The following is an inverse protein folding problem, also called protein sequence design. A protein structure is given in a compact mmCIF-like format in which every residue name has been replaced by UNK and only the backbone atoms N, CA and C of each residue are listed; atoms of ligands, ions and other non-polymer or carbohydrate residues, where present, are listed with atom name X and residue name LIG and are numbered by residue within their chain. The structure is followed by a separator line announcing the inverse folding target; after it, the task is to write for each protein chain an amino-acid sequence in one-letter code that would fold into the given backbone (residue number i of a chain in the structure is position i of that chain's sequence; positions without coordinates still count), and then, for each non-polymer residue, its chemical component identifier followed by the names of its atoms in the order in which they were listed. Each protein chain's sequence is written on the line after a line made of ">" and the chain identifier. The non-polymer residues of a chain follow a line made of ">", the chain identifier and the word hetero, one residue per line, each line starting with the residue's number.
data_IF_227628673381
#
_entry.id   IF_227628673381
#
_cell.length_a   1.000
_cell.length_b   1.000
_cell.length_c   1.000
_cell.angle_alpha   90.00
_cell.angle_beta   90.00
_cell.angle_gamma   90.00
#
_symmetry.space_group_name_H-M   'P 1'
#
loop_
_entity.id
_entity.type
_entity.pdbx_description
1 polymer ?
#
# COMPACT_ATOMS: atom_id res chain seq x y z
N UNK A 1 15.85 13.67 0.13
CA UNK A 1 16.18 12.28 0.76
C UNK A 1 15.23 11.83 0.98
N UNK A 2 15.28 10.10 0.54
CA UNK A 2 14.35 8.59 0.93
C UNK A 2 14.34 8.45 2.41
N UNK A 3 12.95 8.91 2.50
CA UNK A 3 12.17 8.04 3.84
C UNK A 3 11.87 6.75 4.03
N UNK A 4 11.93 6.27 3.15
CA UNK A 4 11.65 4.82 3.22
C UNK A 4 12.57 4.01 3.77
N UNK A 5 12.20 3.31 4.54
CA UNK A 5 13.37 2.12 4.79
C UNK A 5 13.34 0.95 4.64
N UNK A 6 12.22 0.48 4.50
CA UNK A 6 11.62 -0.83 3.97
C UNK A 6 11.54 -1.61 2.55
N UNK A 7 12.40 -2.31 1.76
CA UNK A 7 12.17 -2.90 0.91
C UNK A 7 11.65 -4.20 1.26
N UNK A 8 10.64 -5.05 -0.19
CA UNK A 8 10.93 -6.69 0.19
C UNK A 8 12.61 -7.15 -0.32
N UNK A 9 13.05 -8.16 -0.08
CA UNK A 9 14.42 -8.60 -0.28
C UNK A 9 14.38 -8.93 -1.83
N UNK A 10 15.22 -8.85 -2.42
CA UNK A 10 15.16 -8.92 -4.12
C UNK A 10 15.26 -10.35 -4.45
N UNK A 11 15.49 -11.53 -3.39
CA UNK A 11 15.72 -12.95 -3.59
C UNK A 11 14.09 -12.85 -3.42
N UNK A 12 13.73 -13.08 -2.34
CA UNK A 12 12.40 -12.83 -1.67
C UNK A 12 11.62 -12.79 -3.00
N UNK A 13 11.61 -11.69 -3.75
CA UNK A 13 10.56 -11.19 -4.57
C UNK A 13 10.46 -11.96 -5.93
N UNK A 14 11.88 -12.39 -6.02
CA UNK A 14 12.14 -13.75 -7.16
C UNK A 14 11.71 -15.05 -6.83
N UNK A 15 11.73 -15.17 -5.67
CA UNK A 15 11.34 -16.91 -5.23
C UNK A 15 9.78 -16.66 -4.90
N UNK A 16 8.96 -15.70 -4.61
CA UNK A 16 7.33 -15.50 -4.56
C UNK A 16 7.07 -14.89 -6.31
N UNK A 17 7.72 -14.68 -7.03
CA UNK A 17 7.63 -14.37 -8.56
C UNK A 17 7.77 -15.96 -8.96
N UNK A 18 8.80 -16.83 -8.70
CA UNK A 18 8.67 -18.14 -8.84
C UNK A 18 7.63 -18.97 -8.42
N UNK A 19 7.34 -19.05 -7.48
CA UNK A 19 6.13 -19.38 -7.26
C UNK A 19 4.53 -19.41 -8.14
N UNK A 20 4.33 -18.00 -8.01
CA UNK A 20 3.72 -17.82 -8.80
C UNK A 20 3.62 -18.00 -10.40
N UNK A 21 4.42 -18.65 -10.66
CA UNK A 21 4.32 -19.28 -11.95
C UNK A 21 3.51 -20.84 -12.08
N UNK A 22 3.12 -21.39 -10.73
CA UNK A 22 1.64 -22.52 -10.57
C UNK A 22 1.15 -21.62 -10.63
N UNK A 23 0.51 -20.87 -9.95
CA UNK A 23 -0.69 -20.05 -9.86
C UNK A 23 -1.28 -18.98 -11.11
N UNK A 24 -0.37 -18.64 -12.11
CA UNK A 24 -0.11 -17.53 -12.79
C UNK A 24 -0.99 -16.29 -12.36
N UNK A 25 -1.04 -15.87 -10.98
CA UNK A 25 -2.18 -14.56 -10.57
C UNK A 25 -1.22 -13.50 -11.44
N UNK A 26 -2.36 -12.37 -11.97
CA UNK A 26 -1.56 -11.34 -12.68
C UNK A 26 -0.73 -10.05 -11.02
N UNK A 27 0.16 -9.65 -11.07
CA UNK A 27 0.69 -9.17 -10.31
C UNK A 27 1.41 -7.60 -10.81
N UNK A 28 1.08 -6.77 -9.65
CA UNK A 28 1.86 -5.51 -9.89
C UNK A 28 2.66 -5.33 -8.87
N UNK A 29 3.74 -4.64 -8.85
CA UNK A 29 4.77 -4.42 -7.59
C UNK A 29 4.75 -2.66 -7.73
N UNK A 30 4.43 -2.05 -6.45
CA UNK A 30 5.01 -0.56 -6.48
C UNK A 30 7.14 -0.88 -5.81
N UNK A 31 6.84 0.77 -6.64
CA UNK A 31 8.81 0.44 -6.62
C UNK A 31 8.48 2.24 -5.97
N UNK A 32 9.92 1.72 -5.73
CA UNK A 32 10.40 3.14 -4.67
C UNK A 32 11.45 4.19 -6.42
N UNK A 33 11.12 3.75 -7.42
CA UNK A 33 11.99 4.17 -8.45
C UNK A 33 11.07 5.72 -9.52
N UNK A 34 10.69 6.35 -8.53
CA UNK A 34 9.98 7.61 -8.63
C UNK A 34 10.73 8.30 -9.86
N UNK A 35 12.05 8.45 -9.43
CA UNK A 35 13.07 9.56 -10.47
C UNK A 35 13.30 8.79 -11.60
N UNK A 36 13.23 7.65 -11.59
CA UNK A 36 13.39 7.16 -13.03
C UNK A 36 11.98 7.01 -14.28
N UNK A 37 11.17 7.29 -13.25
CA UNK A 37 9.45 7.50 -14.23
C UNK A 37 8.42 6.00 -13.55
N UNK A 38 9.25 5.41 -12.79
CA UNK A 38 9.19 4.01 -12.56
C UNK A 38 8.00 3.37 -11.37
N UNK A 39 6.57 3.74 -11.06
CA UNK A 39 5.98 3.56 -10.19
C UNK A 39 5.57 2.10 -9.65
N UNK A 40 5.31 1.80 -11.19
CA UNK A 40 4.94 0.58 -10.88
C UNK A 40 5.82 -0.58 -12.11
N UNK A 41 5.61 -1.85 -11.64
CA UNK A 41 6.22 -3.18 -12.53
C UNK A 41 4.65 -4.17 -12.55
N UNK A 42 4.30 -4.04 -13.50
CA UNK A 42 3.42 -5.22 -14.00
C UNK A 42 3.11 -6.19 -14.65
N UNK A 43 2.61 -7.34 -14.65
CA UNK A 43 2.43 -8.57 -15.31
C UNK A 43 1.15 -9.24 -14.78
N UNK A 44 0.18 -8.63 -15.95
CA UNK A 44 -1.44 -8.99 -16.17
C UNK A 44 -1.64 -10.14 -17.44
N UNK A 45 -2.44 -10.81 -16.76
CA UNK A 45 -3.59 -11.28 -17.85
C UNK A 45 -4.33 -10.56 -18.65
N UNK A 46 -4.86 -9.76 -17.88
CA UNK A 46 -6.03 -8.74 -18.26
C UNK A 46 -5.50 -7.30 -18.49
N UNK A 47 -5.36 -6.72 -19.53
CA UNK A 47 -4.90 -5.24 -19.57
C UNK A 47 -6.08 -4.20 -18.94
N UNK A 48 -7.18 -4.60 -18.87
CA UNK A 48 -8.01 -4.28 -17.64
C UNK A 48 -8.11 -3.46 -16.64
N UNK A 49 -7.05 -4.99 -15.80
CA UNK A 49 -6.51 -4.86 -14.89
C UNK A 49 -5.58 -3.88 -14.72
N UNK A 50 -4.47 -3.94 -15.57
CA UNK A 50 -3.26 -2.92 -15.69
C UNK A 50 -4.06 -1.26 -15.60
N UNK A 51 -5.29 -1.20 -16.33
CA UNK A 51 -5.64 0.01 -16.51
C UNK A 51 -6.50 0.79 -15.36
N UNK A 52 -7.23 -0.21 -14.49
CA UNK A 52 -7.71 0.20 -13.87
C UNK A 52 -7.19 0.50 -12.34
N UNK A 53 -5.99 -0.15 -12.11
CA UNK A 53 -5.45 -0.15 -11.09
C UNK A 53 -4.22 0.97 -10.80
N UNK A 54 -3.34 0.96 -11.94
CA UNK A 54 -2.95 2.36 -12.63
C UNK A 54 -2.71 3.04 -12.59
N UNK A 55 -4.54 3.66 -13.52
CA UNK A 55 -5.06 4.98 -13.06
C UNK A 55 -4.74 5.70 -14.95
N UNK A 56 -4.19 4.34 -15.52
CA UNK A 56 -3.65 5.35 -16.67
C UNK A 56 -2.25 5.93 -16.13
N UNK A 57 -1.36 5.47 -15.13
CA UNK A 57 -0.27 6.38 -15.11
C UNK A 57 0.76 6.03 -15.86
N UNK A 58 1.29 6.71 -16.95
CA UNK A 58 2.28 6.27 -17.97
C UNK A 58 3.71 6.27 -16.94
N UNK A 59 3.82 5.52 -15.75
CA UNK A 59 4.49 5.50 -14.70
C UNK A 59 4.81 3.90 -14.35
N UNK A 60 4.43 3.07 -15.30
CA UNK A 60 4.10 1.60 -15.60
C UNK A 60 5.39 0.71 -16.50
N UNK A 61 5.52 -0.08 -15.64
CA UNK A 61 6.62 -1.11 -16.95
C UNK A 61 6.20 -2.22 -16.61
N UNK A 62 6.07 -2.94 -17.92
CA UNK A 62 5.86 -4.29 -18.07
C UNK A 62 7.33 -5.21 -17.84
N UNK A 63 7.36 -6.42 -16.58
CA UNK A 63 7.88 -7.51 -16.48
C UNK A 63 8.46 -8.38 -17.46
N UNK A 64 9.68 -8.23 -17.93
CA UNK A 64 10.31 -9.34 -18.84
C UNK A 64 10.15 -8.30 -20.18
N UNK A 65 9.77 -7.53 -20.56
CA UNK A 65 9.99 -6.44 -21.73
C UNK A 65 10.37 -5.71 -21.46
N UNK A 66 10.48 -4.05 -20.59
CA UNK A 66 10.66 -2.96 -19.81
C UNK A 66 11.48 -2.76 -18.93
N UNK A 67 11.28 -4.22 -17.70
CA UNK A 67 12.09 -4.75 -16.56
C UNK A 67 12.43 -5.82 -16.74
N UNK A 68 13.99 -6.41 -16.08
CA UNK A 68 14.58 -7.11 -15.81
C UNK A 68 14.45 -8.17 -14.41
N UNK A 69 14.79 -8.88 -14.56
CA UNK A 69 14.98 -9.88 -13.28
C UNK A 69 15.97 -9.64 -12.83
N UNK A 70 16.07 -9.35 -11.48
CA UNK A 70 17.59 -8.66 -11.16
C UNK A 70 17.51 -7.77 -10.21
N UNK A 71 16.81 -6.50 -11.25
CA UNK A 71 16.17 -4.95 -10.62
C UNK A 71 15.33 -4.88 -9.19
N UNK A 72 14.68 -5.87 -8.26
CA UNK A 72 13.82 -6.01 -7.23
C UNK A 72 15.07 -5.20 -6.34
N UNK A 73 15.05 -4.65 -6.29
CA UNK A 73 16.22 -3.67 -4.80
C UNK A 73 15.36 -2.83 -4.44
N UNK A 74 14.48 -2.64 -5.10
CA UNK A 74 13.68 -1.06 -4.43
C UNK A 74 12.02 -1.51 -4.61
N UNK A 75 11.53 -2.60 -4.03
CA UNK A 75 10.23 -2.94 -4.41
C UNK A 75 9.78 -2.99 -3.03
N UNK A 76 8.58 -2.22 -2.56
CA UNK A 76 7.88 -2.07 -1.38
C UNK A 76 6.72 -2.60 -1.02
N UNK A 77 5.78 -2.93 -2.03
CA UNK A 77 4.71 -3.88 -2.22
C UNK A 77 5.06 -5.05 -3.77
N UNK A 78 4.21 -5.95 -2.71
CA UNK A 78 4.35 -7.32 -4.23
C UNK A 78 2.59 -7.23 -4.19
N UNK A 79 1.70 -7.07 -5.05
CA UNK A 79 0.55 -7.32 -5.14
C UNK A 79 -0.15 -8.56 -6.23
N UNK A 80 -1.18 -9.80 -6.05
CA UNK A 80 -1.65 -10.30 -6.67
C UNK A 80 -2.69 -10.09 -6.44
N UNK A 81 -3.41 -10.33 -7.76
CA UNK A 81 -5.06 -10.39 -8.27
C UNK A 81 -5.66 -11.67 -8.41
N UNK A 82 -6.50 -11.91 -8.48
CA UNK A 82 -7.07 -13.60 -8.72
C UNK A 82 -8.87 -13.26 -8.05
N UNK A 83 -9.89 -13.67 -8.31
CA UNK A 83 -11.31 -13.46 -8.34
C UNK A 83 -11.24 -14.54 -7.22
N UNK A 84 -11.08 -14.93 -6.81
CA UNK A 84 -11.13 -16.08 -5.64
C UNK A 84 -9.76 -15.49 -4.53
N UNK A 85 -10.52 -15.22 -3.28
CA UNK A 85 -9.44 -15.13 -2.36
C UNK A 85 -8.92 -16.25 -1.65
N UNK A 86 -9.67 -17.22 -1.81
CA UNK A 86 -9.13 -18.98 -1.69
C UNK A 86 -7.89 -19.22 -2.28
N UNK A 87 -7.99 -18.74 -3.85
CA UNK A 87 -7.01 -18.92 -4.38
C UNK A 87 -5.72 -17.86 -4.09
N UNK A 88 -5.46 -16.74 -4.04
CA UNK A 88 -4.43 -16.10 -2.97
C UNK A 88 -4.08 -16.69 -1.79
N UNK A 89 -5.15 -16.85 -1.09
CA UNK A 89 -4.65 -17.68 0.13
C UNK A 89 -3.86 -19.31 0.26
N UNK A 90 -4.02 -19.69 -1.19
CA UNK A 90 -2.87 -20.74 -1.69
C UNK A 90 -1.39 -20.26 -1.62
N UNK A 91 -1.44 -19.40 -2.76
CA UNK A 91 -0.14 -18.76 -2.60
C UNK A 91 0.41 -18.20 -1.04
N UNK A 92 -0.21 -17.53 -0.67
CA UNK A 92 0.23 -16.85 1.08
C UNK A 92 0.56 -18.06 1.55
N UNK A 93 0.05 -19.38 1.94
CA UNK A 93 0.47 -20.60 2.50
C UNK A 93 1.77 -21.26 1.92
N UNK A 94 2.21 -21.42 0.99
CA UNK A 94 3.01 -21.58 -0.13
C UNK A 94 3.88 -20.58 0.54
N UNK A 95 3.84 -18.99 0.03
CA UNK A 95 4.91 -18.12 0.34
C UNK A 95 5.13 -18.28 2.04
N UNK A 96 4.48 -18.79 3.00
CA UNK A 96 5.04 -19.03 4.34
C UNK A 96 5.69 -20.14 4.53
N UNK A 97 4.89 -21.49 3.48
CA UNK A 97 6.17 -22.68 3.63
C UNK A 97 7.28 -22.55 3.40
N UNK A 98 7.93 -21.67 2.47
CA UNK A 98 9.12 -21.81 1.43
C UNK A 98 9.93 -21.00 2.49
N UNK A 99 9.62 -19.78 2.63
CA UNK A 99 9.80 -17.83 3.26
C UNK A 99 9.83 -17.93 4.84
N UNK A 100 9.08 -18.89 5.46
CA UNK A 100 8.58 -18.48 7.33
C UNK A 100 9.49 -17.98 7.62
N UNK A 101 10.94 -17.47 7.68
CA UNK A 101 11.77 -16.79 8.33
C UNK A 101 12.14 -15.86 7.67
N UNK A 102 11.61 -15.28 6.94
CA UNK A 102 11.87 -13.69 6.43
C UNK A 102 10.57 -12.61 6.61
N UNK A 103 10.76 -11.50 6.98
CA UNK A 103 10.63 -10.30 7.64
C UNK A 103 9.44 -10.05 6.52
N UNK A 104 8.47 -10.59 6.50
CA UNK A 104 7.20 -10.60 5.37
C UNK A 104 5.54 -10.53 6.10
N UNK A 105 5.07 -10.02 5.57
CA UNK A 105 3.53 -9.96 6.11
C UNK A 105 2.60 -9.69 4.51
N UNK A 106 1.66 -10.81 5.07
CA UNK A 106 0.02 -10.93 3.52
C UNK A 106 -0.93 -10.06 4.69
N UNK A 107 -1.64 -9.22 3.06
CA UNK A 107 -2.80 -8.30 3.78
C UNK A 107 -3.37 -8.44 2.37
N UNK A 108 -4.80 -9.48 2.85
CA UNK A 108 -5.94 -9.18 1.78
C UNK A 108 -7.17 -8.49 2.23
N UNK A 109 -7.22 -7.68 0.93
CA UNK A 109 -8.07 -7.16 0.57
C UNK A 109 -9.16 -6.80 -0.69
N UNK A 110 -10.61 -6.55 -0.74
CA UNK A 110 -11.18 -6.25 -1.71
C UNK A 110 -10.81 -5.14 -2.41
N UNK A 111 -10.18 -4.67 -3.25
CA UNK A 111 -10.02 -3.25 -4.18
C UNK A 111 -11.48 -3.39 -4.78
N UNK A 112 -12.60 -2.03 -4.94
CA UNK A 112 -13.69 -1.70 -5.17
C UNK A 112 -13.36 -1.54 -6.77
N UNK A 113 -14.33 -2.84 -8.09
CA UNK A 113 -13.82 -2.24 -9.30
C UNK A 113 -12.85 -3.39 -9.83
N UNK A 114 -11.92 -3.87 -8.78
CA UNK A 114 -11.25 -4.28 -9.37
C UNK A 114 -11.15 -5.92 -8.90
N UNK A 115 -11.06 -6.33 -7.66
CA UNK A 115 -11.67 -7.93 -6.70
C UNK A 115 -10.43 -7.99 -5.62
N UNK A 116 -10.22 -9.11 -5.11
CA UNK A 116 -9.54 -9.46 -4.15
C UNK A 116 -8.07 -9.32 -4.60
N UNK A 117 -7.16 -8.58 -3.92
CA UNK A 117 -5.75 -7.96 -3.66
C UNK A 117 -5.04 -8.99 -2.58
N UNK A 118 -3.82 -9.28 -2.98
CA UNK A 118 -3.28 -10.20 -1.38
C UNK A 118 -1.99 -9.13 -2.01
N UNK A 119 -1.45 -8.50 -0.81
CA UNK A 119 -0.59 -7.54 -0.61
C UNK A 119 0.83 -8.20 0.09
N UNK A 120 1.79 -8.77 0.06
CA UNK A 120 3.26 -8.82 0.23
C UNK A 120 3.73 -7.71 0.54
N UNK A 121 4.26 -7.49 2.00
CA UNK A 121 4.95 -6.21 2.51
C UNK A 121 6.02 -6.56 3.26
N UNK A 122 7.05 -5.76 3.83
CA UNK A 122 8.30 -6.01 4.78
C UNK A 122 7.44 -5.65 6.20
N UNK A 123 7.05 -6.78 7.20
CA UNK A 123 7.04 -6.87 8.54
C UNK A 123 7.62 -5.26 9.02
N UNK A 124 6.57 -4.66 9.66
CA UNK A 124 7.18 -3.79 10.18
C UNK A 124 6.74 -2.09 9.57
N UNK A 125 6.10 -2.59 7.97
CA UNK A 125 6.25 -1.62 7.60
C UNK A 125 4.50 -0.98 7.50
N UNK A 126 4.09 0.30 7.53
CA UNK A 126 2.93 0.86 7.85
C UNK A 126 3.05 2.24 7.27
N UNK A 127 2.37 2.80 6.62
CA UNK A 127 1.74 4.56 6.78
C UNK A 127 2.46 5.54 7.30
N UNK A 128 2.44 4.93 9.14
CA UNK A 128 3.01 5.50 9.98
C UNK A 128 4.71 5.31 10.40
N UNK A 129 5.23 4.18 10.21
CA UNK A 129 6.30 4.02 10.34
C UNK A 129 7.24 5.06 8.89
N UNK A 130 6.61 5.23 7.63
CA UNK A 130 7.53 5.99 6.99
C UNK A 130 7.49 7.32 7.34
N UNK A 131 6.29 7.74 7.73
CA UNK A 131 6.05 8.93 8.24
C UNK A 131 6.75 9.82 9.42
N UNK A 132 6.54 8.81 10.66
CA UNK A 132 7.75 9.09 11.70
C UNK A 132 9.25 8.69 11.48
N UNK A 133 9.77 7.83 10.80
CA UNK A 133 11.08 8.56 9.97
C UNK A 133 11.69 9.71 9.27
N UNK A 134 10.25 9.96 8.23
CA UNK A 134 10.56 11.71 8.08
C UNK A 134 10.41 12.70 9.15
N UNK A 135 9.43 12.65 10.26
CA UNK A 135 8.86 13.31 11.39
C UNK A 135 10.39 13.06 12.40
N UNK A 136 10.76 12.43 12.62
CA UNK A 136 12.60 12.29 13.40
C UNK A 136 13.69 12.95 12.59
N UNK A 137 13.44 13.16 11.30
CA UNK A 137 14.87 13.58 10.01
C UNK A 137 14.55 14.71 10.47
N UNK A 138 12.73 15.56 10.12
CA UNK A 138 12.80 17.31 10.50
C UNK A 138 12.98 17.49 12.31
N UNK A 139 13.40 16.40 13.10
CA UNK A 139 13.03 16.94 14.74
C UNK A 139 11.84 17.44 14.64
N UNK A 140 10.55 17.03 14.13
CA UNK A 140 9.57 17.21 14.66
C UNK A 140 8.71 15.85 15.32
N UNK A 141 7.83 15.97 16.09
CA UNK A 141 7.04 14.97 16.82
C UNK A 141 5.70 14.36 15.98
N UNK A 142 4.86 13.63 16.38
CA UNK A 142 4.06 13.21 16.13
C UNK A 142 2.56 14.03 16.62
N UNK A 143 2.80 14.95 17.62
CA UNK A 143 1.97 15.22 18.45
C UNK A 143 1.47 16.48 17.45
N UNK A 144 1.98 17.23 16.15
CA UNK A 144 2.46 18.09 15.04
C UNK A 144 1.60 17.65 14.37
N UNK A 145 0.93 15.91 14.17
CA UNK A 145 0.70 15.73 13.34
C UNK A 145 -1.28 15.13 13.04
N UNK A 146 -1.51 15.96 12.42
CA UNK A 146 -3.41 15.29 11.80
C UNK A 146 -3.15 14.36 10.48
N UNK A 147 -3.75 13.19 11.04
CA UNK A 147 -4.04 12.08 9.92
C UNK A 147 -5.53 12.35 9.58
N UNK A 148 -5.53 11.69 8.23
CA UNK A 148 -6.89 11.74 7.53
C UNK A 148 -7.33 10.25 7.04
N UNK A 149 -7.28 9.08 7.14
CA UNK A 149 -7.56 7.76 7.12
C UNK A 149 -9.42 6.96 6.76
N UNK A 150 -9.36 6.18 5.92
CA UNK A 150 -10.75 5.41 5.89
C UNK A 150 -10.45 3.80 5.52
N UNK A 151 -9.17 3.36 5.69
CA UNK A 151 -9.15 1.94 5.65
C UNK A 151 -7.87 1.58 6.25
N UNK A 152 -8.10 0.23 6.21
CA UNK A 152 -7.60 -0.50 7.11
C UNK A 152 -5.59 -0.62 7.73
N UNK A 153 -5.30 0.01 6.42
CA UNK A 153 -3.74 0.41 6.23
C UNK A 153 -3.56 1.49 6.74
N UNK A 154 -5.38 2.16 7.26
CA UNK A 154 -4.61 4.08 8.08
C UNK A 154 -4.58 3.39 9.47
N UNK A 155 -5.01 2.82 10.05
CA UNK A 155 -5.24 2.45 11.54
C UNK A 155 -3.70 2.78 12.12
N UNK A 156 -2.94 2.48 12.10
CA UNK A 156 -1.41 2.68 12.61
C UNK A 156 -1.14 4.30 12.87
N UNK A 157 -1.37 4.47 11.52
CA UNK A 157 -1.28 6.30 11.00
C UNK A 157 -2.49 6.93 11.83
N UNK A 158 -3.48 7.01 11.81
CA UNK A 158 -4.14 7.63 12.86
C UNK A 158 -3.71 7.53 13.86
N UNK A 159 -3.97 6.36 14.99
CA UNK A 159 -3.68 5.91 16.20
C UNK A 159 -2.49 6.60 16.57
N UNK A 160 -1.43 6.95 16.07
CA UNK A 160 -0.28 7.06 16.56
C UNK A 160 0.15 9.01 16.00
N UNK A 161 -0.74 9.45 15.32
CA UNK A 161 -1.19 11.26 15.16
C UNK A 161 -1.10 11.63 16.30
N UNK A 162 -0.99 12.80 16.60
CA UNK A 162 -1.34 13.58 17.58
C UNK A 162 -2.99 13.99 17.52
N UNK A 163 -3.55 14.14 15.50
CA UNK A 163 -5.18 13.84 15.73
C UNK A 163 -5.23 13.16 14.37
N UNK A 164 -5.94 12.06 14.61
CA UNK A 164 -6.58 11.33 13.89
C UNK A 164 -8.15 11.73 13.60
N UNK A 165 -8.35 11.53 12.23
CA UNK A 165 -9.49 11.86 11.44
C UNK A 165 -9.80 10.45 10.76
N UNK A 166 -10.81 9.73 10.57
CA UNK A 166 -11.92 8.69 10.06
C UNK A 166 -12.73 9.64 9.67
N UNK A 167 -12.72 9.00 8.10
CA UNK A 167 -13.23 9.97 6.95
C UNK A 167 -14.98 9.34 6.99
N UNK A 168 -16.11 10.10 6.62
CA UNK A 168 -17.63 9.26 7.07
C UNK A 168 -17.46 7.90 6.09
N UNK A 169 -16.73 7.75 4.99
CA UNK A 169 -17.02 6.42 4.01
C UNK A 169 -15.55 5.24 4.93
N UNK A 170 -15.11 5.39 6.20
CA UNK A 170 -13.96 4.90 6.67
C UNK A 170 -15.04 3.20 6.99
N UNK A 171 -13.91 2.46 7.51
CA UNK A 171 -14.67 1.18 8.03
C UNK A 171 -14.52 1.59 9.61
N UNK A 172 -15.69 0.44 10.33
CA UNK A 172 -16.07 1.14 11.83
C UNK A 172 -14.56 1.04 12.38
N UNK A 173 -13.59 -0.02 12.27
CA UNK A 173 -12.24 -0.24 13.77
C UNK A 173 -12.09 1.34 14.02
N UNK A 174 -11.87 2.25 12.03
CA UNK A 174 -11.23 3.67 12.24
C UNK A 174 -12.02 4.17 12.81
N UNK A 175 -13.24 4.33 12.64
CA UNK A 175 -13.95 5.06 13.64
C UNK A 175 -13.73 5.22 14.98
N UNK A 176 -13.95 3.87 15.50
CA UNK A 176 -13.46 3.65 16.65
C UNK A 176 -12.52 4.59 17.17
N UNK A 177 -11.28 4.56 16.54
CA UNK A 177 -9.80 4.68 17.00
C UNK A 177 -9.46 6.09 16.29
N UNK A 178 -10.01 6.27 15.87
CA UNK A 178 -10.09 8.14 15.62
C UNK A 178 -10.78 9.02 16.70
N UNK A 179 -10.06 10.20 16.58
CA UNK A 179 -10.26 11.20 17.90
C UNK A 179 -11.22 12.32 17.05
N UNK A 180 -11.59 12.27 15.67
CA UNK A 180 -12.83 12.92 15.23
C UNK A 180 -13.60 11.91 14.15
N UNK A 181 -14.78 12.10 13.63
CA UNK A 181 -15.17 11.12 12.58
C UNK A 181 -15.78 12.33 11.60
N UNK A 182 -15.19 12.31 10.47
CA UNK A 182 -15.61 13.37 9.57
C UNK A 182 -17.24 13.06 9.02
N UNK A 183 -17.81 14.14 9.15
CA UNK A 183 -19.37 13.68 8.59
C UNK A 183 -19.29 14.04 6.62
N UNK A 184 -18.05 13.74 6.71
CA UNK A 184 -17.94 14.17 4.73
C UNK A 184 -17.02 12.60 4.49
N UNK A 185 -17.52 12.27 2.95
CA UNK A 185 -16.52 11.23 2.45
C UNK A 185 -15.56 12.09 1.43
N UNK A 186 -14.98 11.09 1.08
CA UNK A 186 -13.90 11.60 -0.14
C UNK A 186 -14.27 12.12 -1.34
N UNK A 187 -15.58 11.67 -1.30
CA UNK A 187 -16.71 12.09 -2.83
C UNK A 187 -17.25 13.75 -2.04
N UNK A 188 -16.81 14.23 -1.39
CA UNK A 188 -17.68 15.33 -0.80
C UNK A 188 -16.63 16.63 -0.09
N UNK A 189 -15.11 16.39 -0.98
CA UNK A 189 -14.10 17.16 -0.31
C UNK A 189 -13.91 17.33 1.19
N UNK A 190 -14.08 15.97 1.56
CA UNK A 190 -14.28 15.24 3.34
C UNK A 190 -12.83 16.58 4.33
N UNK A 191 -11.91 15.82 3.81
CA UNK A 191 -10.74 16.09 3.59
C UNK A 191 -10.25 17.75 4.27
N UNK A 192 -10.33 18.29 3.56
CA UNK A 192 -10.08 19.85 2.81
C UNK A 192 -11.67 21.05 4.09
N UNK A 193 -12.91 20.41 4.25
CA UNK A 193 -13.95 20.66 5.04
C UNK A 193 -13.14 20.32 6.21
N UNK A 194 -13.06 19.57 6.88
CA UNK A 194 -12.55 19.20 8.41
C UNK A 194 -11.30 20.04 8.28
N UNK A 195 -10.52 20.15 7.67
CA UNK A 195 -9.34 21.11 7.68
C UNK A 195 -9.65 22.85 7.84
N UNK A 196 -10.39 23.18 7.56
CA UNK A 196 -11.15 24.38 7.65
C UNK A 196 -11.98 24.19 9.08
N UNK A 197 -12.95 23.20 8.97
CA UNK A 197 -13.60 23.24 10.61
C UNK A 197 -12.85 23.40 11.76
N UNK A 198 -11.50 22.64 11.80
CA UNK A 198 -10.68 22.53 12.67
C UNK A 198 -9.68 24.29 12.89
N UNK A 199 -9.86 24.93 11.71
CA UNK A 199 -9.28 26.18 11.79
C UNK A 199 -7.94 26.13 11.61
N UNK A 200 -7.22 24.88 10.76
CA UNK A 200 -5.89 24.74 10.72
C UNK A 200 -5.22 25.42 9.85
N UNK A 201 -6.67 26.18 8.41
CA UNK A 201 -6.24 27.04 7.18
C UNK A 201 -7.16 28.00 7.86
N UNK A 202 -7.06 29.22 6.94
CA UNK A 202 -8.05 29.93 6.98
C UNK A 202 -8.00 30.46 5.71
N UNK A 203 -8.81 30.83 5.37
CA UNK A 203 -9.18 31.30 3.77
C UNK A 203 -9.49 32.73 3.69
#
# INVERSE_FOLDING_TARGET
>A
ERVLQYYLEPDLVYGILNLNQEFQFSFLMHTDRYEEGIDFIVQSRDESLHSIYTGNYNRSVRLGQEFQVGDFDRITVLCFFDESIQNLARLEREIFRVYSNHNIRCVTTTIRGIGPCMEVITLGSSKWSALNVFLNNQGLNSEGVIAFGDEANDLELIESSGFGVAMKNAIPILKERADYCSPYTNKEDGVGRVILELGIISL
#
